data_IF_680372549964
#
_entry.id   IF_680372549964
#
_cell.length_a   1.000
_cell.length_b   1.000
_cell.length_c   1.000
_cell.angle_alpha   90.00
_cell.angle_beta   90.00
_cell.angle_gamma   90.00
#
_symmetry.space_group_name_H-M   'P 1'
#
loop_
_entity.id
_entity.type
_entity.pdbx_description
1 polymer ?
#
# COMPACT_ATOMS: atom_id res chain seq x y z
N UNK A 1 55.15 13.39 11.15
CA UNK A 1 56.46 13.51 10.51
C UNK A 1 56.22 13.84 9.26
N UNK A 2 55.94 15.19 9.24
CA UNK A 2 56.69 15.77 8.40
C UNK A 2 57.29 15.86 6.63
N UNK A 3 56.97 16.78 5.83
CA UNK A 3 56.71 18.09 5.79
C UNK A 3 55.66 18.26 4.09
N UNK A 4 55.56 19.40 4.02
CA UNK A 4 56.40 20.56 3.47
C UNK A 4 55.87 21.96 3.44
N UNK A 5 56.55 23.01 4.05
CA UNK A 5 55.81 24.52 3.81
C UNK A 5 56.61 24.88 2.37
N UNK A 6 56.24 25.69 1.67
CA UNK A 6 56.70 26.87 1.21
C UNK A 6 55.63 27.86 0.83
N UNK A 7 55.15 29.16 1.38
CA UNK A 7 55.04 30.25 0.84
C UNK A 7 55.31 31.31 0.18
N UNK A 8 55.34 31.56 -0.91
CA UNK A 8 55.53 32.91 -1.40
C UNK A 8 54.23 33.62 -2.33
N UNK A 9 53.67 35.02 -1.47
CA UNK A 9 53.18 35.76 -1.83
C UNK A 9 53.04 36.90 -2.76
N UNK A 10 51.67 37.49 -3.77
CA UNK A 10 51.99 38.52 -4.66
C UNK A 10 50.48 38.91 -4.54
N UNK A 11 50.10 39.87 -4.83
CA UNK A 11 49.20 40.97 -4.57
C UNK A 11 47.68 40.93 -4.47
N UNK A 12 47.59 42.22 -3.92
CA UNK A 12 46.22 42.89 -3.28
C UNK A 12 45.18 43.76 -4.08
N UNK A 13 43.56 43.38 -3.81
CA UNK A 13 42.37 44.15 -4.43
C UNK A 13 41.48 43.28 -5.36
N UNK A 14 40.27 43.58 -5.37
CA UNK A 14 39.20 42.68 -5.47
C UNK A 14 38.48 43.35 -6.70
N UNK A 15 38.11 42.00 -7.76
CA UNK A 15 36.78 42.62 -8.19
C UNK A 15 36.67 41.80 -9.49
N UNK A 16 35.05 41.03 -9.60
CA UNK A 16 33.97 40.39 -10.35
C UNK A 16 35.01 39.25 -11.26
N UNK A 17 34.82 37.94 -10.88
CA UNK A 17 34.43 37.18 -11.66
C UNK A 17 34.51 35.28 -10.81
N UNK A 18 33.05 34.92 -10.51
CA UNK A 18 33.30 33.60 -10.53
C UNK A 18 31.55 33.18 -10.24
N UNK A 19 31.32 32.71 -11.86
CA UNK A 19 30.47 32.23 -11.30
C UNK A 19 30.00 31.09 -10.21
N UNK A 20 28.72 30.89 -9.62
CA UNK A 20 28.89 29.83 -8.64
C UNK A 20 27.87 28.94 -9.75
N UNK A 21 28.65 27.81 -9.84
CA UNK A 21 28.08 26.87 -10.63
C UNK A 21 27.45 25.62 -9.81
N UNK A 22 26.23 26.26 -9.48
CA UNK A 22 24.56 25.36 -8.86
C UNK A 22 24.31 24.59 -9.89
N UNK A 23 25.36 23.12 -9.03
CA UNK A 23 24.99 21.84 -9.43
C UNK A 23 23.53 21.45 -8.99
N UNK A 24 22.46 21.88 -9.87
CA UNK A 24 21.03 21.46 -9.46
C UNK A 24 20.70 20.21 -10.68
N UNK A 25 20.90 18.82 -9.50
CA UNK A 25 20.74 17.21 -10.46
C UNK A 25 19.28 17.66 -9.99
N UNK A 26 18.24 17.62 -11.09
CA UNK A 26 17.35 17.56 -11.57
C UNK A 26 17.59 15.99 -11.78
N UNK A 27 16.67 15.09 -11.26
CA UNK A 27 16.18 13.75 -11.70
C UNK A 27 15.00 13.65 -12.87
N UNK A 28 15.29 13.71 -13.85
CA UNK A 28 14.31 13.72 -14.81
C UNK A 28 14.47 12.24 -15.49
N UNK A 29 13.45 11.41 -14.57
CA UNK A 29 13.42 9.87 -14.53
C UNK A 29 12.32 10.19 -15.64
N UNK A 30 12.79 10.05 -16.80
CA UNK A 30 11.75 9.37 -18.11
C UNK A 30 12.16 8.27 -18.72
N UNK A 31 11.47 6.91 -18.49
CA UNK A 31 11.14 5.78 -19.06
C UNK A 31 11.03 6.01 -20.55
N UNK A 32 11.91 6.03 -21.15
CA UNK A 32 11.56 5.74 -22.58
C UNK A 32 12.48 3.80 -23.14
N UNK A 33 11.24 2.72 -23.25
CA UNK A 33 11.68 1.88 -23.91
C UNK A 33 12.00 2.09 -25.57
N UNK A 34 12.89 1.69 -25.99
CA UNK A 34 12.95 1.25 -27.35
C UNK A 34 12.66 0.03 -27.70
N UNK A 35 11.98 -0.85 -28.61
CA UNK A 35 11.85 -1.70 -28.84
C UNK A 35 13.02 -1.48 -30.29
N UNK A 36 13.96 -2.48 -30.39
CA UNK A 36 15.08 -2.48 -31.02
C UNK A 36 14.56 -3.51 -32.10
N UNK A 37 14.31 -3.72 -32.80
CA UNK A 37 13.98 -4.57 -34.07
C UNK A 37 15.27 -4.94 -34.50
N UNK A 38 16.44 -5.82 -33.90
CA UNK A 38 17.08 -6.99 -34.93
C UNK A 38 17.84 -7.91 -34.07
N UNK A 39 17.44 -8.59 -35.00
CA UNK A 39 18.94 -9.89 -35.35
C UNK A 39 18.16 -11.26 -35.54
N UNK A 40 17.70 -11.51 -35.99
CA UNK A 40 17.44 -13.08 -36.65
C UNK A 40 18.57 -13.29 -37.77
N UNK A 41 19.35 -13.70 -37.60
CA UNK A 41 20.98 -14.37 -38.26
C UNK A 41 20.31 -15.97 -39.04
N UNK A 42 19.61 -15.41 -40.11
CA UNK A 42 19.31 -16.53 -41.37
C UNK A 42 20.14 -17.68 -41.53
N UNK A 43 20.83 -18.16 -41.18
CA UNK A 43 21.28 -19.95 -42.13
C UNK A 43 21.21 -20.99 -41.24
N UNK A 44 20.53 -21.85 -41.01
CA UNK A 44 20.55 -23.47 -41.34
C UNK A 44 19.28 -23.98 -41.98
N UNK A 45 19.59 -24.62 -43.29
CA UNK A 45 18.72 -25.37 -44.05
C UNK A 45 18.26 -26.79 -43.63
N UNK A 46 17.30 -27.36 -42.64
CA UNK A 46 17.01 -28.82 -43.07
C UNK A 46 15.30 -28.91 -42.96
N UNK A 47 14.92 -29.85 -43.42
CA UNK A 47 13.63 -30.05 -43.38
C UNK A 47 13.42 -31.14 -42.61
N UNK A 48 12.47 -30.97 -41.92
CA UNK A 48 11.47 -31.83 -41.67
C UNK A 48 9.74 -32.00 -40.87
N UNK A 49 8.87 -32.52 -41.81
CA UNK A 49 7.85 -32.13 -41.51
C UNK A 49 6.97 -32.93 -40.55
N UNK A 50 6.56 -32.31 -39.84
CA UNK A 50 5.46 -32.12 -38.77
C UNK A 50 4.72 -31.48 -37.97
N UNK A 51 3.08 -30.64 -38.66
CA UNK A 51 2.47 -29.90 -38.09
C UNK A 51 2.37 -29.59 -36.91
N UNK A 52 1.97 -29.22 -35.93
CA UNK A 52 1.31 -29.21 -34.99
C UNK A 52 0.03 -27.87 -34.97
N UNK A 53 -1.35 -27.95 -34.04
CA UNK A 53 -2.35 -27.04 -34.46
C UNK A 53 -1.86 -25.79 -34.32
N UNK A 54 -2.65 -25.00 -35.00
CA UNK A 54 -2.78 -23.54 -35.51
C UNK A 54 -2.84 -22.88 -33.69
N UNK A 55 -1.04 -22.76 -33.41
CA UNK A 55 -1.03 -21.70 -32.38
C UNK A 55 -1.65 -20.32 -32.33
N UNK A 56 -1.99 -20.10 -31.28
CA UNK A 56 -2.80 -18.47 -30.57
C UNK A 56 -1.66 -17.63 -31.11
N UNK A 57 -2.22 -16.61 -31.94
CA UNK A 57 -1.63 -15.28 -32.30
C UNK A 57 -0.66 -14.87 -31.51
N UNK A 58 0.51 -14.65 -31.80
CA UNK A 58 1.18 -13.83 -30.65
C UNK A 58 0.45 -12.36 -30.41
N UNK A 59 0.20 -12.15 -29.34
CA UNK A 59 -0.62 -11.01 -29.02
C UNK A 59 0.77 -9.50 -29.38
N UNK A 60 0.01 -8.77 -30.86
CA UNK A 60 0.44 -7.86 -31.19
C UNK A 60 1.08 -6.83 -30.63
N UNK A 61 2.82 -7.08 -30.79
CA UNK A 61 3.05 -5.82 -29.84
C UNK A 61 2.72 -4.49 -30.05
N UNK A 62 2.03 -3.87 -28.72
CA UNK A 62 1.73 -2.52 -29.19
C UNK A 62 2.68 -1.37 -29.74
N UNK A 63 2.01 -0.99 -30.83
CA UNK A 63 2.83 -0.36 -31.43
C UNK A 63 2.75 1.47 -30.77
N UNK A 64 4.52 2.14 -30.72
CA UNK A 64 3.85 3.37 -30.31
C UNK A 64 3.06 4.24 -30.54
N UNK A 65 2.30 4.08 -31.83
CA UNK A 65 0.79 4.22 -32.18
C UNK A 65 -0.27 4.69 -31.34
N UNK A 66 -0.28 2.99 -30.80
CA UNK A 66 -1.43 2.82 -29.60
C UNK A 66 -1.11 3.14 -28.66
N UNK A 67 -0.12 3.76 -28.40
CA UNK A 67 0.51 4.07 -27.42
C UNK A 67 0.28 5.74 -27.09
N UNK A 68 0.08 6.61 -28.14
CA UNK A 68 0.11 7.72 -28.07
C UNK A 68 -0.79 9.15 -27.31
N UNK A 69 -2.24 8.41 -27.17
CA UNK A 69 -3.04 8.66 -26.25
C UNK A 69 -2.51 8.59 -24.72
N UNK A 70 -1.62 7.64 -24.47
CA UNK A 70 -1.32 7.46 -22.77
C UNK A 70 -0.25 8.87 -23.28
N UNK A 71 0.65 8.83 -24.37
CA UNK A 71 1.59 9.72 -24.39
C UNK A 71 1.22 11.68 -23.98
N UNK A 72 -0.24 11.24 -24.77
CA UNK A 72 -0.62 12.50 -24.63
C UNK A 72 -1.24 13.20 -23.26
N UNK A 73 -1.33 12.76 -22.45
CA UNK A 73 -1.80 12.57 -21.02
C UNK A 73 -1.15 13.79 -20.37
N UNK A 74 -1.56 14.72 -19.93
CA UNK A 74 -1.16 15.62 -18.86
C UNK A 74 -0.94 14.95 -17.23
N UNK A 75 0.11 15.27 -16.79
CA UNK A 75 0.56 14.73 -15.48
C UNK A 75 0.36 15.77 -14.82
N UNK A 76 -0.44 15.77 -13.24
CA UNK A 76 -1.27 14.58 -12.89
C UNK A 76 -1.87 14.12 -13.66
N UNK A 77 -2.50 13.12 -14.13
CA UNK A 77 -3.97 12.83 -14.19
C UNK A 77 -4.91 13.67 -13.35
N UNK A 78 -5.73 14.24 -13.52
CA UNK A 78 -7.05 15.44 -13.25
C UNK A 78 -7.82 13.61 -12.98
N UNK A 79 -8.19 13.33 -12.01
CA UNK A 79 -9.07 12.48 -11.36
C UNK A 79 -10.68 13.11 -11.75
N UNK A 80 -11.60 12.09 -11.84
CA UNK A 80 -13.09 12.74 -12.08
C UNK A 80 -12.90 12.59 -10.56
N UNK A 81 -13.58 14.05 -10.22
CA UNK A 81 -14.28 14.04 -8.40
C UNK A 81 -15.50 12.96 -8.35
N UNK A 82 -15.25 11.90 -7.13
CA UNK A 82 -16.57 11.31 -7.18
C UNK A 82 -17.89 11.84 -7.25
N UNK A 83 -18.54 11.35 -7.64
CA UNK A 83 -20.31 11.98 -8.27
C UNK A 83 -21.02 12.12 -6.65
N UNK A 84 -21.28 13.14 -6.90
CA UNK A 84 -22.36 13.54 -5.43
C UNK A 84 -23.68 12.25 -5.28
N UNK A 85 -23.70 12.47 -4.03
CA UNK A 85 -25.07 11.64 -3.80
C UNK A 85 -25.92 12.05 -4.39
N UNK A 86 -26.64 10.81 -5.02
CA UNK A 86 -27.43 10.88 -6.10
C UNK A 86 -29.12 10.85 -5.75
N UNK A 87 -29.43 10.64 -4.68
CA UNK A 87 -30.15 10.82 -3.82
C UNK A 87 -30.67 12.19 -3.10
N UNK A 88 -32.23 12.47 -2.45
CA UNK A 88 -32.29 13.56 -1.68
C UNK A 88 -31.00 13.18 -0.49
N UNK A 89 -30.96 14.61 0.05
CA UNK A 89 -30.24 14.08 1.13
C UNK A 89 -30.61 13.72 2.59
N UNK A 90 -30.35 12.56 2.75
CA UNK A 90 -30.86 11.65 4.03
C UNK A 90 -31.55 13.16 5.54
N UNK A 91 -32.36 12.30 5.93
CA UNK A 91 -33.06 13.41 7.01
C UNK A 91 -31.85 13.23 8.62
N UNK A 92 -31.85 14.21 9.49
CA UNK A 92 -30.75 14.29 11.12
C UNK A 92 -31.52 12.57 11.04
N UNK A 93 -32.49 12.45 11.47
CA UNK A 93 -33.31 10.63 11.55
C UNK A 93 -32.59 9.59 11.22
N UNK A 94 -32.38 9.88 9.62
CA UNK A 94 -31.86 8.97 9.10
C UNK A 94 -30.78 8.69 9.49
N UNK A 95 -29.58 9.40 9.18
CA UNK A 95 -28.29 10.11 9.57
C UNK A 95 -27.58 9.23 11.17
N UNK A 96 -29.03 9.65 12.40
CA UNK A 96 -28.86 9.39 13.18
C UNK A 96 -29.39 7.37 13.42
N UNK A 97 -29.84 7.07 12.77
CA UNK A 97 -30.64 5.54 12.71
C UNK A 97 -29.27 4.66 11.92
N UNK A 98 -28.69 5.54 11.05
CA UNK A 98 -27.62 4.49 10.40
C UNK A 98 -26.56 4.94 11.08
N UNK A 99 -25.86 6.09 11.84
CA UNK A 99 -25.13 5.90 12.95
C UNK A 99 -25.28 4.91 13.93
N UNK A 100 -26.14 4.91 14.46
CA UNK A 100 -26.47 3.21 15.35
C UNK A 100 -26.16 2.03 15.01
N UNK A 101 -26.83 2.39 13.54
CA UNK A 101 -26.51 0.68 12.80
C UNK A 101 -24.56 0.25 12.66
N UNK A 102 -24.15 1.51 12.25
CA UNK A 102 -22.61 1.35 12.14
C UNK A 102 -21.98 0.93 13.28
N UNK A 103 -22.11 1.57 14.67
CA UNK A 103 -22.08 1.53 16.03
C UNK A 103 -22.56 -0.08 16.32
N UNK A 104 -23.28 -0.54 16.00
CA UNK A 104 -24.05 -1.98 16.08
C UNK A 104 -22.89 -2.73 15.36
N UNK A 105 -22.82 -2.68 14.28
CA UNK A 105 -22.18 -3.94 13.67
C UNK A 105 -20.71 -3.39 13.47
N UNK A 106 -20.31 -2.30 14.36
CA UNK A 106 -18.75 -2.49 14.58
C UNK A 106 -18.93 -3.59 15.97
N UNK A 107 -19.54 -3.66 17.00
CA UNK A 107 -19.99 -4.48 18.18
C UNK A 107 -20.09 -5.79 17.94
N UNK A 108 -20.42 -5.67 17.35
CA UNK A 108 -20.76 -7.39 16.63
C UNK A 108 -19.35 -8.13 15.64
N UNK A 109 -18.63 -7.35 15.40
CA UNK A 109 -17.61 -7.28 14.62
C UNK A 109 -16.21 -8.12 15.94
N UNK A 110 -16.55 -6.62 16.52
CA UNK A 110 -15.50 -7.42 18.08
C UNK A 110 -15.96 -8.07 19.01
N UNK A 111 -16.79 -8.54 18.95
CA UNK A 111 -17.33 -9.86 19.21
C UNK A 111 -16.53 -11.37 18.98
N UNK A 112 -16.56 -10.85 17.04
CA UNK A 112 -16.41 -12.13 16.08
C UNK A 112 -14.92 -12.06 16.23
N UNK A 113 -14.07 -11.10 16.51
CA UNK A 113 -12.53 -10.86 16.83
C UNK A 113 -11.98 -11.70 17.93
N UNK A 114 -13.20 -11.53 19.10
CA UNK A 114 -12.70 -12.18 20.29
C UNK A 114 -13.02 -13.71 20.47
N UNK A 115 -13.76 -14.36 19.59
CA UNK A 115 -13.97 -15.64 19.20
C UNK A 115 -12.38 -15.96 18.40
N UNK A 116 -11.50 -15.44 18.48
CA UNK A 116 -10.71 -15.74 17.10
C UNK A 116 -9.00 -16.09 17.97
N UNK A 117 -8.65 -17.18 17.71
CA UNK A 117 -7.47 -17.28 17.86
C UNK A 117 -6.55 -16.27 16.91
N UNK A 118 -5.67 -15.83 17.52
CA UNK A 118 -4.65 -15.80 16.35
C UNK A 118 -4.15 -16.91 15.86
N UNK A 119 -3.27 -15.86 14.76
CA UNK A 119 -2.75 -17.65 13.30
C UNK A 119 -1.27 -17.34 14.57
N UNK A 120 -0.81 -18.67 14.23
CA UNK A 120 0.54 -19.21 14.69
C UNK A 120 2.10 -18.48 14.41
N UNK A 121 2.57 -18.39 15.28
CA UNK A 121 3.54 -17.75 14.64
C UNK A 121 4.89 -18.15 14.06
N UNK A 122 5.20 -19.54 13.26
CA UNK A 122 5.36 -20.18 12.41
C UNK A 122 4.81 -20.15 11.13
N UNK A 123 3.64 -19.60 10.78
CA UNK A 123 3.31 -19.90 9.58
C UNK A 123 3.62 -18.68 8.60
N UNK A 124 3.75 -19.45 7.27
CA UNK A 124 3.23 -18.35 6.03
C UNK A 124 2.43 -17.18 6.13
N UNK A 125 1.25 -17.55 6.65
CA UNK A 125 0.34 -16.73 7.20
C UNK A 125 0.75 -15.35 7.67
N UNK A 126 1.33 -15.80 9.00
CA UNK A 126 1.67 -14.87 10.12
C UNK A 126 2.88 -14.01 9.11
N UNK A 127 3.71 -14.60 8.31
CA UNK A 127 4.43 -13.99 7.49
C UNK A 127 4.30 -12.97 6.73
N UNK A 128 3.40 -13.32 5.98
CA UNK A 128 2.56 -12.58 4.93
C UNK A 128 1.80 -11.06 5.85
N UNK A 129 1.39 -11.67 6.62
CA UNK A 129 0.62 -10.13 7.22
C UNK A 129 1.65 -9.12 8.43
N UNK A 130 2.83 -9.79 8.77
CA UNK A 130 3.88 -9.14 8.85
C UNK A 130 5.00 -8.52 7.93
N UNK A 131 4.70 -8.73 6.65
CA UNK A 131 5.09 -8.20 5.49
C UNK A 131 4.38 -6.92 5.25
N UNK A 132 3.38 -7.24 5.71
CA UNK A 132 2.48 -5.99 5.40
C UNK A 132 2.31 -5.15 6.91
N UNK A 133 3.33 -5.18 7.78
CA UNK A 133 3.27 -4.53 9.11
C UNK A 133 2.10 -3.86 9.14
N UNK A 134 1.21 -3.35 9.97
CA UNK A 134 0.26 -2.35 10.28
C UNK A 134 0.37 -1.81 12.09
N UNK A 135 0.85 -0.25 11.50
CA UNK A 135 0.87 0.17 12.78
C UNK A 135 -0.55 -0.06 13.70
N UNK A 136 -0.14 -0.30 14.93
CA UNK A 136 -1.32 -0.43 16.25
C UNK A 136 -1.75 1.17 16.24
N UNK A 137 -1.59 2.19 15.31
CA UNK A 137 -2.36 3.29 15.47
C UNK A 137 -3.54 3.15 14.38
N UNK A 138 -3.12 2.25 13.57
CA UNK A 138 -4.86 1.93 12.98
C UNK A 138 -5.48 1.43 13.08
N UNK A 139 -5.66 0.63 13.93
CA UNK A 139 -7.28 -0.42 14.18
C UNK A 139 -8.35 0.77 14.80
N UNK A 140 -7.72 1.55 15.75
CA UNK A 140 -9.21 2.43 15.86
C UNK A 140 -9.99 3.71 14.75
N UNK A 141 -8.51 4.12 13.69
CA UNK A 141 -9.26 4.49 12.43
C UNK A 141 -9.65 3.25 11.70
N UNK A 142 -9.70 2.37 11.87
CA UNK A 142 -10.11 1.15 10.66
C UNK A 142 -11.26 1.06 11.28
N UNK A 143 -11.25 0.46 12.85
CA UNK A 143 -12.73 -0.24 13.23
C UNK A 143 -13.86 1.34 12.83
N UNK A 144 -13.30 2.60 12.87
CA UNK A 144 -14.22 3.51 12.85
C UNK A 144 -14.87 4.31 11.19
N UNK A 145 -13.74 3.57 10.20
CA UNK A 145 -14.05 3.52 9.33
C UNK A 145 -14.96 2.02 8.57
N UNK A 146 -14.78 1.41 9.36
CA UNK A 146 -15.83 -0.12 9.19
C UNK A 146 -16.85 0.28 9.67
N UNK A 147 -17.48 1.00 10.81
CA UNK A 147 -18.62 1.74 11.35
C UNK A 147 -19.07 2.72 10.33
N UNK A 148 -18.53 3.54 9.44
CA UNK A 148 -19.46 4.34 8.44
C UNK A 148 -19.22 3.87 7.43
N UNK A 149 -18.57 2.38 6.81
CA UNK A 149 -19.02 1.44 5.95
C UNK A 149 -20.47 1.07 6.38
N UNK A 150 -20.79 0.09 7.30
CA UNK A 150 -22.20 -0.27 7.61
C UNK A 150 -23.16 0.63 7.33
N UNK A 151 -22.86 2.15 8.53
CA UNK A 151 -23.98 3.11 8.46
C UNK A 151 -24.24 3.55 7.51
N UNK A 152 -22.99 3.65 5.81
CA UNK A 152 -23.57 3.77 4.68
C UNK A 152 -24.38 2.63 4.34
N UNK A 153 -24.38 1.53 3.98
CA UNK A 153 -24.71 0.44 3.51
C UNK A 153 -26.34 1.08 4.40
N UNK A 154 -26.59 1.32 5.41
CA UNK A 154 -27.75 1.28 6.24
C UNK A 154 -28.34 2.84 5.59
N UNK A 155 -27.96 3.79 5.53
CA UNK A 155 -28.32 4.58 4.50
C UNK A 155 -29.28 4.26 3.07
N UNK A 156 -28.09 3.38 2.89
CA UNK A 156 -28.78 3.00 1.20
C UNK A 156 -30.14 2.17 1.32
N UNK A 157 -29.86 1.40 2.28
CA UNK A 157 -30.79 0.56 2.35
C UNK A 157 -32.42 0.92 2.35
N UNK A 158 -32.88 0.56 1.06
CA UNK A 158 -34.16 0.64 0.19
C UNK A 158 -34.06 1.95 -0.26
N UNK A 159 -33.26 2.38 -0.88
CA UNK A 159 -33.46 3.12 -1.64
C UNK A 159 -33.10 2.29 -2.89
N UNK A 160 -33.72 2.99 -4.13
CA UNK A 160 -34.06 2.44 -5.82
C UNK A 160 -32.65 2.02 -6.64
N UNK A 161 -32.02 1.19 -6.70
CA UNK A 161 -31.05 0.84 -7.02
C UNK A 161 -30.74 1.10 -8.37
N UNK A 162 -31.78 1.19 -9.48
CA UNK A 162 -32.26 1.17 -10.83
C UNK A 162 -31.57 2.26 -11.67
N UNK A 163 -31.25 3.19 -10.55
CA UNK A 163 -30.32 4.72 -11.12
C UNK A 163 -28.67 4.58 -11.17
N UNK A 164 -27.92 3.34 -10.62
CA UNK A 164 -26.50 3.09 -10.12
C UNK A 164 -25.92 2.46 -11.08
N UNK A 165 -24.83 3.55 -11.51
CA UNK A 165 -24.01 3.19 -12.78
C UNK A 165 -22.75 3.16 -12.16
N UNK A 166 -21.96 2.02 -11.35
CA UNK A 166 -20.62 1.63 -10.74
C UNK A 166 -20.59 2.36 -9.83
N UNK A 167 -21.23 1.88 -8.42
CA UNK A 167 -20.47 2.20 -7.12
C UNK A 167 -19.71 3.41 -6.43
N UNK A 168 -20.18 4.70 -7.11
CA UNK A 168 -19.53 6.10 -7.32
C UNK A 168 -20.10 7.25 -6.35
N UNK A 169 -20.51 7.28 -4.95
CA UNK A 169 -20.87 8.18 -4.51
C UNK A 169 -20.27 8.96 -3.13
N UNK A 170 -19.73 9.90 -3.29
CA UNK A 170 -19.19 10.49 -2.02
C UNK A 170 -21.05 11.04 -1.09
N UNK A 171 -20.97 10.42 -0.22
CA UNK A 171 -21.90 10.74 0.60
C UNK A 171 -22.02 11.89 1.81
N UNK A 172 -22.75 12.58 2.71
CA UNK A 172 -23.07 13.71 3.26
C UNK A 172 -21.78 13.61 4.54
N UNK A 173 -21.25 14.23 4.54
CA UNK A 173 -20.04 14.32 5.51
C UNK A 173 -20.56 13.62 7.34
N UNK A 174 -19.90 13.12 7.56
CA UNK A 174 -19.68 12.68 9.12
C UNK A 174 -20.36 13.48 10.23
N UNK A 175 -19.44 14.78 10.12
CA UNK A 175 -19.26 15.71 11.24
C UNK A 175 -19.32 15.57 12.42
N UNK A 176 -18.72 14.59 12.92
CA UNK A 176 -18.33 14.07 14.18
C UNK A 176 -19.27 13.40 14.52
N UNK A 177 -20.08 12.45 13.50
CA UNK A 177 -20.69 11.75 14.52
C UNK A 177 -19.70 9.59 14.38
N UNK A 178 -18.64 10.08 14.00
CA UNK A 178 -17.46 9.12 14.47
C UNK A 178 -16.37 9.52 14.97
N UNK A 179 -15.56 9.18 14.80
CA UNK A 179 -14.18 9.71 15.65
C UNK A 179 -13.18 10.06 14.15
N UNK A 180 -13.29 11.34 14.21
CA UNK A 180 -12.58 12.10 12.74
C UNK A 180 -10.86 12.16 13.00
N UNK A 181 -10.37 11.98 12.12
CA UNK A 181 -9.21 11.74 12.33
C UNK A 181 -8.41 13.06 12.00
N UNK A 182 -7.42 13.84 12.08
CA UNK A 182 -6.76 14.98 11.87
C UNK A 182 -7.41 16.14 10.74
N UNK A 183 -7.73 15.56 9.55
CA UNK A 183 -7.54 15.67 8.37
C UNK A 183 -9.06 16.11 7.69
N UNK A 184 -9.86 15.58 8.78
CA UNK A 184 -11.37 15.75 8.74
C UNK A 184 -11.89 16.91 9.69
N UNK A 185 -10.61 17.76 10.40
CA UNK A 185 -11.29 18.71 10.95
C UNK A 185 -11.46 20.18 10.26
N UNK A 186 -12.59 20.66 10.66
CA UNK A 186 -12.48 22.35 9.62
C UNK A 186 -11.50 23.29 10.59
N UNK A 187 -10.71 23.04 11.95
CA UNK A 187 -10.13 23.91 11.96
C UNK A 187 -8.63 23.14 12.65
N UNK A 188 -7.45 23.63 11.52
CA UNK A 188 -6.59 22.59 11.67
C UNK A 188 -5.33 24.23 12.05
N UNK A 189 -4.44 23.80 12.84
CA UNK A 189 -3.55 24.94 13.36
C UNK A 189 -2.35 24.99 11.83
N UNK A 190 -1.98 26.41 11.95
CA UNK A 190 -0.96 26.60 11.04
C UNK A 190 0.36 25.77 10.49
N UNK A 191 0.53 25.82 9.32
CA UNK A 191 1.71 25.08 9.48
C UNK A 191 2.72 25.98 10.01
N UNK A 192 3.80 24.93 10.57
CA UNK A 192 4.90 25.67 11.09
C UNK A 192 5.66 25.96 10.29
N UNK A 193 6.39 27.01 10.07
CA UNK A 193 7.82 27.88 9.33
C UNK A 193 8.85 27.00 9.42
N UNK A 194 9.29 26.13 8.71
CA UNK A 194 9.97 24.68 9.04
C UNK A 194 11.12 24.34 7.96
N UNK A 195 12.49 24.71 7.70
CA UNK A 195 13.36 24.22 6.52
C UNK A 195 13.34 22.74 6.13
N UNK A 196 12.54 22.16 7.32
CA UNK A 196 12.80 20.36 7.03
C UNK A 196 11.10 19.35 6.88
N UNK A 197 10.68 18.63 6.45
CA UNK A 197 9.70 18.07 6.05
C UNK A 197 9.71 17.49 7.41
N UNK A 198 8.07 17.24 7.80
CA UNK A 198 7.15 16.70 8.61
C UNK A 198 7.37 15.02 8.88
N UNK A 199 7.26 14.66 9.29
CA UNK A 199 7.96 12.68 9.71
C UNK A 199 6.49 12.62 9.08
N UNK A 200 5.27 12.97 9.16
CA UNK A 200 4.43 11.99 8.33
C UNK A 200 3.82 12.94 6.83
N UNK A 201 4.44 13.47 6.79
CA UNK A 201 4.21 14.25 5.33
C UNK A 201 3.03 15.47 5.66
N UNK A 202 2.82 15.96 6.22
CA UNK A 202 1.86 17.05 6.93
C UNK A 202 2.55 18.06 6.68
N UNK A 203 2.04 19.43 5.64
CA UNK A 203 2.50 20.58 5.43
C UNK A 203 3.36 20.66 4.71
N UNK A 204 3.60 19.66 3.83
CA UNK A 204 3.83 20.17 2.68
C UNK A 204 3.49 20.59 1.41
N UNK A 205 1.70 20.46 1.33
CA UNK A 205 1.17 21.26 0.69
C UNK A 205 0.70 22.18 1.52
N UNK A 206 0.64 23.62 1.12
CA UNK A 206 -0.16 24.76 1.97
C UNK A 206 -1.44 25.21 2.15
N UNK A 207 -2.30 24.56 0.40
CA UNK A 207 -3.90 24.41 0.65
C UNK A 207 -4.29 23.20 1.26
N UNK A 208 -3.65 22.08 1.05
CA UNK A 208 -3.91 20.97 1.61
C UNK A 208 -2.81 20.26 2.51
N UNK A 209 -2.68 21.12 3.69
CA UNK A 209 -1.87 20.72 4.43
C UNK A 209 -1.44 19.14 5.53
N UNK A 210 -2.42 18.61 5.89
CA UNK A 210 -3.26 17.33 6.93
C UNK A 210 -3.79 16.59 5.74
N UNK A 211 -3.66 16.75 4.12
CA UNK A 211 -4.27 15.84 3.78
C UNK A 211 -3.57 15.05 2.37
N UNK A 212 -2.86 15.44 1.70
CA UNK A 212 -2.22 15.42 0.54
C UNK A 212 -0.79 15.11 0.72
N UNK A 213 -0.49 13.29 0.73
CA UNK A 213 0.82 12.60 1.01
C UNK A 213 1.23 12.54 2.39
N UNK A 214 -0.08 12.76 3.39
CA UNK A 214 0.16 12.62 4.46
C UNK A 214 -0.03 11.14 5.25
N UNK A 215 1.00 10.75 5.97
CA UNK A 215 0.93 9.20 5.90
C UNK A 215 -0.84 8.93 6.95
N UNK A 216 -1.14 8.02 7.35
CA UNK A 216 -2.52 7.21 7.81
C UNK A 216 -3.60 7.67 7.03
N UNK A 217 -3.58 8.19 5.81
CA UNK A 217 -4.93 8.58 4.54
C UNK A 217 -5.06 7.86 3.62
N UNK A 218 -6.63 8.14 3.30
CA UNK A 218 -7.04 6.84 1.90
C UNK A 218 -5.84 7.35 1.03
N UNK A 219 -5.97 6.43 0.16
CA UNK A 219 -5.30 6.61 -1.32
C UNK A 219 -6.08 7.12 -1.98
N UNK A 220 -5.15 7.62 -3.02
CA UNK A 220 -6.07 8.84 -4.04
C UNK A 220 -6.69 7.49 -5.11
N UNK A 221 -7.83 7.62 -4.79
CA UNK A 221 -8.82 7.27 -6.23
C UNK A 221 -8.49 7.70 -7.67
N UNK A 222 -7.83 7.19 -8.68
CA UNK A 222 -8.16 7.34 -9.77
C UNK A 222 -9.21 7.42 -10.79
N UNK A 223 -9.75 6.58 -10.65
CA UNK A 223 -11.19 6.34 -11.26
C UNK A 223 -12.10 5.35 -9.86
N UNK A 224 -13.62 5.99 -9.87
CA UNK A 224 -14.19 4.99 -9.04
C UNK A 224 -14.06 3.54 -8.48
N UNK A 225 -14.67 3.48 -7.22
CA UNK A 225 -14.71 1.96 -6.69
C UNK A 225 -15.52 1.12 -7.17
N UNK A 226 -15.02 -0.04 -7.50
CA UNK A 226 -16.07 -0.82 -8.37
C UNK A 226 -16.03 -2.12 -7.32
N UNK A 227 -17.46 -2.30 -5.94
CA UNK A 227 -17.77 -2.91 -5.18
C UNK A 227 -19.05 -3.82 -5.52
N UNK A 228 -19.00 -4.87 -5.33
CA UNK A 228 -20.41 -5.80 -5.30
C UNK A 228 -21.63 -5.10 -5.40
N UNK A 229 -21.70 -4.49 -3.88
CA UNK A 229 -23.02 -3.82 -3.39
C UNK A 229 -22.48 -2.17 -3.62
N UNK A 230 -21.33 -1.62 -4.41
CA UNK A 230 -21.06 0.03 -4.75
C UNK A 230 -20.48 0.39 -3.43
N UNK A 231 -20.57 -0.29 -1.61
CA UNK A 231 -19.69 0.29 -1.17
C UNK A 231 -18.65 -0.55 -0.39
N UNK A 232 -18.94 -1.70 0.10
CA UNK A 232 -17.62 -2.72 0.22
C UNK A 232 -17.67 -4.09 0.37
N UNK A 233 -18.49 -4.36 -0.70
CA UNK A 233 -18.50 -6.03 -0.91
C UNK A 233 -17.37 -6.31 -1.77
N UNK A 234 -16.75 -7.08 -1.69
CA UNK A 234 -16.03 -8.11 -3.04
C UNK A 234 -16.82 -7.61 -4.18
N UNK A 235 -16.18 -7.25 -5.39
CA UNK A 235 -16.67 -7.12 -6.55
C UNK A 235 -17.05 -8.33 -7.38
N UNK A 236 -17.99 -8.31 -8.23
CA UNK A 236 -18.88 -9.43 -8.84
C UNK A 236 -18.39 -9.87 -9.97
N UNK A 237 -18.82 -10.28 -11.02
CA UNK A 237 -18.72 -10.54 -12.43
C UNK A 237 -19.77 -9.37 -12.66
N UNK A 238 -19.57 -9.36 -13.96
CA UNK A 238 -20.53 -8.25 -14.63
C UNK A 238 -22.10 -8.89 -15.04
N UNK A 239 -21.98 -10.56 -14.59
CA UNK A 239 -23.37 -11.11 -14.67
C UNK A 239 -24.07 -11.36 -13.45
N UNK A 240 -23.14 -10.32 -12.43
CA UNK A 240 -23.62 -10.89 -10.62
C UNK A 240 -23.03 -12.11 -10.27
N UNK A 241 -22.36 -13.09 -11.14
CA UNK A 241 -21.75 -14.52 -10.54
C UNK A 241 -20.20 -14.59 -9.93
N UNK A 242 -20.01 -14.75 -9.30
CA UNK A 242 -18.68 -14.85 -8.32
C UNK A 242 -17.57 -14.99 -9.53
N UNK A 243 -16.32 -13.73 -8.91
CA UNK A 243 -15.17 -13.92 -9.67
C UNK A 243 -14.28 -15.03 -9.49
N UNK A 244 -13.43 -15.77 -10.29
CA UNK A 244 -13.06 -17.35 -10.65
C UNK A 244 -11.88 -17.10 -8.60
N UNK A 245 -11.41 -18.45 -8.50
CA UNK A 245 -10.20 -17.64 -7.43
C UNK A 245 -9.15 -17.10 -7.79
N UNK A 246 -8.55 -16.53 -7.11
CA UNK A 246 -7.00 -15.89 -7.04
C UNK A 246 -6.12 -16.83 -8.02
N UNK A 247 -6.66 -18.09 -6.88
CA UNK A 247 -5.86 -19.15 -7.13
C UNK A 247 -5.77 -20.18 -8.67
N UNK A 248 -6.76 -19.96 -8.77
CA UNK A 248 -6.80 -20.29 -10.24
C UNK A 248 -6.50 -19.62 -11.16
N UNK A 249 -6.75 -18.36 -10.92
CA UNK A 249 -6.02 -17.49 -12.09
C UNK A 249 -4.66 -17.44 -11.63
N UNK A 250 -3.99 -17.60 -10.88
CA UNK A 250 -2.28 -17.60 -10.90
C UNK A 250 -2.12 -19.40 -11.34
N UNK A 251 -2.53 -20.26 -11.18
CA UNK A 251 -2.27 -21.35 -12.03
C UNK A 251 -2.49 -21.55 -13.43
N UNK A 252 -3.48 -20.98 -13.52
CA UNK A 252 -3.73 -20.89 -15.27
C UNK A 252 -3.08 -20.45 -16.00
N UNK A 253 -3.03 -19.02 -15.56
CA UNK A 253 -2.45 -17.78 -16.34
C UNK A 253 -1.17 -17.57 -15.90
N UNK A 254 -0.53 -17.68 -14.95
CA UNK A 254 0.95 -17.44 -14.42
C UNK A 254 1.65 -18.81 -14.73
N UNK A 255 3.22 -18.74 -15.28
CA UNK A 255 4.50 -20.02 -15.26
C UNK A 255 5.31 -20.06 -14.56
N UNK A 256 5.24 -21.25 -13.56
CA UNK A 256 5.85 -21.75 -12.51
C UNK A 256 7.11 -20.82 -12.36
N UNK A 257 7.99 -20.76 -13.66
CA UNK A 257 9.51 -19.96 -14.01
C UNK A 257 9.16 -19.28 -14.91
N UNK A 258 10.65 -17.81 -14.49
CA UNK A 258 10.86 -16.86 -16.23
C UNK A 258 12.10 -17.75 -16.41
N UNK A 259 12.19 -17.15 -17.64
CA UNK A 259 14.24 -17.10 -18.13
C UNK A 259 14.93 -16.02 -17.40
N UNK A 260 15.75 -15.96 -17.09
CA UNK A 260 16.81 -14.53 -16.69
C UNK A 260 16.85 -13.67 -17.62
N UNK A 261 16.65 -12.30 -17.26
CA UNK A 261 16.81 -11.02 -18.53
C UNK A 261 18.40 -10.89 -18.52
N UNK A 262 19.03 -10.99 -19.62
CA UNK A 262 20.66 -10.68 -19.55
C UNK A 262 20.32 -8.98 -19.76
N UNK A 263 19.42 -8.17 -19.40
CA UNK A 263 19.54 -6.91 -19.56
C UNK A 263 19.65 -6.47 -18.75
N UNK A 264 18.72 -6.65 -17.59
CA UNK A 264 18.76 -6.00 -16.22
C UNK A 264 19.24 -7.04 -15.05
N UNK A 265 20.05 -5.73 -14.29
CA UNK A 265 20.37 -6.53 -12.87
C UNK A 265 19.68 -6.98 -11.82
N UNK A 266 19.37 -7.82 -10.95
CA UNK A 266 18.49 -7.84 -9.33
C UNK A 266 18.45 -6.35 -8.83
N UNK A 267 19.07 -5.21 -9.17
CA UNK A 267 19.38 -4.32 -8.14
C UNK A 267 18.18 -3.17 -8.84
N UNK A 268 16.95 -3.67 -10.11
CA UNK A 268 16.11 -3.13 -10.60
C UNK A 268 14.92 -3.20 -9.59
N UNK A 269 14.62 -4.78 -10.01
CA UNK A 269 13.51 -5.07 -8.65
C UNK A 269 13.93 -4.94 -7.12
N UNK A 270 14.94 -4.85 -6.63
CA UNK A 270 15.70 -4.77 -5.18
C UNK A 270 15.27 -2.87 -4.85
N UNK A 271 15.30 -2.17 -5.98
CA UNK A 271 15.12 -0.40 -6.02
C UNK A 271 13.90 -0.24 -6.51
N UNK A 272 13.19 -0.62 -6.85
CA UNK A 272 11.86 -1.09 -7.38
C UNK A 272 10.87 -0.95 -5.94
N UNK A 273 11.20 -1.99 -4.94
CA UNK A 273 10.91 -2.18 -4.03
C UNK A 273 11.20 -1.38 -3.05
N UNK A 274 12.32 -1.00 -2.91
CA UNK A 274 12.47 0.11 -1.94
C UNK A 274 11.83 1.66 -1.91
N UNK A 275 11.75 1.79 -2.96
CA UNK A 275 10.76 2.93 -3.67
C UNK A 275 9.17 3.17 -2.92
N UNK A 276 8.87 1.89 -3.58
CA UNK A 276 7.45 1.02 -3.21
C UNK A 276 7.01 1.40 -1.84
N UNK A 277 8.17 0.91 -1.03
CA UNK A 277 7.89 0.98 0.29
C UNK A 277 8.10 1.99 1.08
N UNK A 278 8.69 3.11 0.44
CA UNK A 278 8.92 4.61 0.48
C UNK A 278 7.69 5.84 0.19
N UNK A 279 6.67 5.38 -0.18
CA UNK A 279 5.42 6.00 -0.53
C UNK A 279 4.40 5.20 -0.46
N UNK A 280 4.55 3.81 -0.38
CA UNK A 280 3.39 2.64 -0.11
C UNK A 280 3.28 2.05 1.50
N UNK A 281 2.74 1.58 2.01
CA UNK A 281 2.27 0.68 3.21
C UNK A 281 0.84 0.46 2.98
N UNK A 282 0.28 -0.66 2.22
CA UNK A 282 -1.63 -0.75 2.34
C UNK A 282 -1.66 -1.32 3.88
N UNK A 283 -2.51 -0.92 4.50
CA UNK A 283 -2.71 -1.38 6.29
C UNK A 283 -3.49 -2.32 5.75
N UNK A 284 -3.20 -3.79 7.18
CA UNK A 284 -4.42 -4.36 7.21
C UNK A 284 -5.34 -4.42 8.07
N UNK A 285 -6.48 -5.48 7.80
CA UNK A 285 -7.68 -5.33 8.92
C UNK A 285 -6.67 -6.33 10.10
N UNK A 286 -7.14 -6.01 11.48
CA UNK A 286 -6.51 -6.61 12.61
C UNK A 286 -7.74 -7.24 13.96
N UNK A 287 -7.37 -7.89 14.11
CA UNK A 287 -8.24 -8.77 14.97
C UNK A 287 -8.18 -7.82 16.66
N UNK A 288 -8.37 -8.53 17.79
CA UNK A 288 -8.28 -8.39 18.95
C UNK A 288 -7.00 -7.81 19.26
N UNK A 289 -6.99 -6.70 20.13
CA UNK A 289 -5.15 -6.29 20.60
C UNK A 289 -4.40 -6.27 19.62
N UNK A 290 -4.79 -5.67 17.95
CA UNK A 290 -4.46 -5.81 17.15
C UNK A 290 -3.11 -6.88 16.16
N UNK A 291 -4.04 -8.08 16.73
CA UNK A 291 -3.66 -9.11 16.04
C UNK A 291 -3.74 -9.83 15.07
N UNK A 292 -3.14 -10.37 14.40
CA UNK A 292 -3.06 -11.29 13.27
C UNK A 292 -4.54 -11.75 13.20
N UNK A 293 -5.11 -11.59 11.97
CA UNK A 293 -6.50 -12.36 11.68
C UNK A 293 -6.72 -13.45 11.26
N UNK A 294 -7.07 -15.22 11.81
CA UNK A 294 -7.63 -16.05 11.21
C UNK A 294 -8.50 -16.22 10.49
N UNK A 295 -8.96 -16.68 8.50
CA UNK A 295 -9.74 -16.37 7.97
C UNK A 295 -9.97 -18.13 7.52
N UNK A 296 -9.41 -18.90 7.67
CA UNK A 296 -9.39 -20.00 6.98
C UNK A 296 -10.39 -21.32 8.10
N UNK A 297 -10.76 -20.92 9.28
CA UNK A 297 -11.32 -21.92 10.27
C UNK A 297 -12.82 -21.54 9.75
N UNK A 298 -13.03 -22.98 9.49
CA UNK A 298 -14.78 -22.75 9.07
C UNK A 298 -15.58 -23.37 10.26
N UNK A 299 -15.25 -23.50 11.84
CA UNK A 299 -15.85 -23.83 12.56
C UNK A 299 -16.05 -22.15 13.36
N UNK A 300 -15.69 -21.06 12.94
CA UNK A 300 -15.87 -20.06 13.40
C UNK A 300 -16.69 -19.41 12.53
N UNK A 301 -17.80 -18.36 12.92
CA UNK A 301 -18.62 -17.53 12.20
C UNK A 301 -17.72 -16.51 11.27
N UNK A 302 -18.63 -16.47 10.09
CA UNK A 302 -17.10 -15.62 9.05
C UNK A 302 -17.13 -14.02 9.97
N UNK A 303 -16.25 -13.97 9.82
CA UNK A 303 -15.41 -11.96 9.82
C UNK A 303 -15.52 -11.16 8.69
N UNK A 304 -15.98 -10.31 8.55
CA UNK A 304 -16.22 -8.91 7.71
C UNK A 304 -14.95 -8.90 7.35
N UNK A 305 -13.86 -8.43 7.72
CA UNK A 305 -12.31 -8.57 7.37
C UNK A 305 -11.69 -9.57 6.67
N UNK A 306 -12.52 -11.05 6.84
CA UNK A 306 -11.66 -12.15 6.07
C UNK A 306 -11.88 -12.07 4.54
N UNK A 307 -11.63 -12.70 3.57
CA UNK A 307 -11.58 -13.28 1.99
C UNK A 307 -11.01 -13.84 1.73
N UNK A 308 -10.62 -15.13 2.44
CA UNK A 308 -9.52 -16.38 2.28
C UNK A 308 -9.98 -17.04 1.07
N UNK A 309 -8.86 -17.01 0.42
CA UNK A 309 -8.33 -17.97 -1.00
C UNK A 309 -9.13 -19.21 -1.08
N UNK A 310 -9.97 -19.53 -1.57
CA UNK A 310 -10.19 -20.73 -1.71
C UNK A 310 -9.46 -21.63 -2.77
N UNK A 311 -9.18 -22.93 -2.59
CA UNK A 311 -8.07 -23.67 -3.17
C UNK A 311 -9.02 -25.01 -3.81
N UNK A 312 -8.80 -25.12 -4.60
CA UNK A 312 -9.49 -26.93 -5.43
C UNK A 312 -8.83 -27.73 -4.82
N UNK A 313 -9.93 -28.95 -4.49
CA UNK A 313 -9.37 -30.17 -4.39
C UNK A 313 -8.18 -30.66 -5.05
N UNK A 314 -8.16 -30.25 -6.15
CA UNK A 314 -7.47 -30.58 -7.14
C UNK A 314 -5.75 -29.82 -7.64
N UNK A 315 -5.58 -28.83 -6.69
CA UNK A 315 -5.06 -27.43 -6.86
C UNK A 315 -3.22 -28.51 -7.09
N UNK A 316 -2.17 -28.19 -7.91
CA UNK A 316 -1.32 -28.52 -8.40
C UNK A 316 -0.38 -28.97 -7.44
N UNK A 317 -0.44 -27.79 -6.12
CA UNK A 317 0.50 -27.73 -5.56
C UNK A 317 -0.17 -27.91 -4.22
N UNK A 318 -1.25 -27.99 -3.41
CA UNK A 318 -2.02 -27.76 -2.36
C UNK A 318 -2.56 -28.96 -2.15
N UNK A 319 -2.91 -29.83 -3.08
CA UNK A 319 -3.82 -31.06 -2.66
C UNK A 319 -2.95 -31.98 -1.90
N UNK A 320 -1.69 -31.75 -2.02
CA UNK A 320 -0.60 -33.08 -1.49
C UNK A 320 -0.50 -32.65 -0.31
N UNK A 321 -1.27 -31.23 0.88
CA UNK A 321 -0.99 -30.63 2.00
C UNK A 321 -2.36 -30.83 2.40
N UNK A 322 -3.49 -31.39 1.63
CA UNK A 322 -5.09 -31.44 1.71
C UNK A 322 -5.39 -30.35 2.49
N UNK A 323 -4.76 -28.46 1.78
CA UNK A 323 -5.00 -27.83 2.06
C UNK A 323 -6.26 -27.24 1.35
N UNK A 324 -7.28 -26.54 1.71
CA UNK A 324 -8.50 -26.15 0.97
C UNK A 324 -8.67 -24.79 0.73
N UNK A 325 -7.27 -23.98 2.04
CA UNK A 325 -8.12 -22.56 2.00
C UNK A 325 -7.00 -21.85 2.03
N UNK A 326 -6.61 -20.67 1.86
CA UNK A 326 -5.40 -20.10 2.04
C UNK A 326 -5.96 -18.75 2.70
N UNK A 327 -5.15 -18.16 3.71
CA UNK A 327 -5.06 -16.88 4.74
C UNK A 327 -5.56 -15.50 3.97
N UNK A 328 -6.69 -14.96 3.44
CA UNK A 328 -6.33 -13.38 3.21
C UNK A 328 -7.18 -12.72 4.18
N UNK A 329 -6.61 -11.54 4.50
CA UNK A 329 -7.57 -10.43 5.40
C UNK A 329 -7.41 -9.55 4.36
N UNK A 330 -8.33 -8.60 4.38
CA UNK A 330 -8.40 -7.29 3.64
C UNK A 330 -7.81 -6.10 4.11
N UNK A 331 -7.33 -5.28 3.35
CA UNK A 331 -6.43 -4.20 3.78
C UNK A 331 -7.89 -3.28 4.67
N UNK A 332 -6.81 -2.61 5.89
CA UNK A 332 -7.85 -2.21 6.43
C UNK A 332 -8.76 -0.46 6.07
N UNK A 333 -9.67 -0.54 6.53
CA UNK A 333 -10.43 0.46 5.93
C UNK A 333 -9.87 2.11 6.56
N UNK A 334 -10.17 3.30 5.77
CA UNK A 334 -10.23 4.67 6.16
C UNK A 334 -11.10 5.30 6.17
N UNK A 335 -11.17 6.38 7.69
CA UNK A 335 -11.83 7.14 7.16
C UNK A 335 -11.92 7.80 6.13
N UNK A 336 -13.20 8.59 5.50
CA UNK A 336 -12.61 9.51 4.54
C UNK A 336 -13.35 11.27 5.01
N UNK A 337 -14.04 11.58 5.79
CA UNK A 337 -15.07 12.47 6.71
C UNK A 337 -16.27 12.21 5.99
N UNK A 338 -16.84 11.29 5.47
CA UNK A 338 -18.04 11.47 4.57
C UNK A 338 -18.52 10.13 4.63
N UNK A 339 -19.75 9.68 4.45
CA UNK A 339 -20.41 8.59 4.39
C UNK A 339 -20.27 8.03 2.62
N UNK A 340 -19.95 7.05 2.86
CA UNK A 340 -19.29 6.57 1.01
C UNK A 340 -18.99 5.05 1.05
N UNK A 341 -17.70 4.52 0.12
CA UNK A 341 -17.77 3.83 -0.14
C UNK A 341 -16.18 3.39 0.44
N UNK A 342 -16.07 2.00 0.53
CA UNK A 342 -14.33 1.87 1.25
C UNK A 342 -13.35 2.05 0.51
N UNK A 343 -12.56 3.02 1.13
CA UNK A 343 -11.26 3.35 1.06
C UNK A 343 -10.36 3.02 1.99
N UNK A 344 -9.34 2.10 1.27
CA UNK A 344 -8.00 1.75 1.92
C UNK A 344 -7.25 2.63 2.11
N UNK A 345 -6.09 2.59 3.21
CA UNK A 345 -5.59 3.53 4.11
C UNK A 345 -3.97 2.81 3.92
N UNK A 346 -3.15 4.18 3.16
CA UNK A 346 -1.68 4.25 3.17
C UNK A 346 -1.38 4.59 4.73
N UNK A 347 -0.39 3.45 5.11
CA UNK A 347 -0.07 3.57 6.31
C UNK A 347 1.82 4.67 6.03
N UNK A 348 2.17 4.92 4.71
CA UNK A 348 3.60 5.82 4.01
C UNK A 348 3.09 7.34 4.10
N UNK A 349 4.03 7.97 3.89
CA UNK A 349 4.10 9.17 3.30
C UNK A 349 3.79 9.25 1.66
N UNK A 350 3.19 9.83 0.75
CA UNK A 350 3.34 9.45 -0.45
C UNK A 350 4.53 10.44 -1.01
N UNK A 351 5.59 11.02 -0.58
CA UNK A 351 6.60 11.30 -1.11
C UNK A 351 7.54 10.80 -0.72
N UNK A 352 8.73 10.79 -2.24
CA UNK A 352 9.68 10.30 -1.80
C UNK A 352 10.73 10.98 -1.07
N UNK A 353 10.76 10.37 -0.37
CA UNK A 353 11.51 11.72 1.57
C UNK A 353 11.92 10.67 2.26
N UNK A 354 12.43 9.03 1.66
CA UNK A 354 13.18 8.36 2.63
C UNK A 354 12.40 8.23 3.49
N UNK A 355 11.09 7.55 3.93
CA UNK A 355 10.29 7.56 5.15
C UNK A 355 10.57 5.80 5.03
N UNK A 356 10.69 5.03 4.42
CA UNK A 356 11.68 3.94 4.73
C UNK A 356 12.72 3.67 5.57
N UNK A 357 13.50 4.94 5.51
CA UNK A 357 14.40 4.88 6.41
C UNK A 357 14.60 5.33 7.33
N UNK A 358 14.12 6.70 7.79
CA UNK A 358 13.47 7.51 8.62
C UNK A 358 12.30 7.53 9.50
N UNK A 359 11.13 6.43 9.00
CA UNK A 359 9.83 6.43 9.58
C UNK A 359 8.64 7.31 9.23
N UNK A 360 7.54 7.29 9.27
CA UNK A 360 6.28 7.73 8.97
C UNK A 360 6.14 8.26 9.90
N UNK A 361 6.29 8.05 11.76
CA UNK A 361 5.67 8.48 12.82
C UNK A 361 7.15 9.48 13.36
N UNK A 362 6.89 10.19 14.36
CA UNK A 362 8.15 11.07 15.10
C UNK A 362 8.19 10.35 16.25
N UNK A 363 7.43 9.56 16.63
CA UNK A 363 7.70 8.25 17.63
C UNK A 363 8.52 7.60 17.23
N UNK A 364 8.47 6.85 15.65
CA UNK A 364 9.18 6.03 15.05
C UNK A 364 10.42 6.83 14.44
N UNK A 365 10.72 7.84 13.78
CA UNK A 365 11.95 8.64 13.57
C UNK A 365 12.96 8.77 15.22
N UNK A 366 12.16 9.12 16.17
CA UNK A 366 12.88 8.74 17.43
C UNK A 366 13.49 8.07 17.82
N UNK A 367 12.46 6.77 18.00
CA UNK A 367 13.31 5.22 18.11
C UNK A 367 14.91 4.85 17.25
N UNK A 368 14.59 5.49 16.40
CA UNK A 368 15.43 4.60 15.24
C UNK A 368 16.40 6.40 15.41
N UNK A 369 16.32 6.70 16.17
CA UNK A 369 17.73 7.78 16.13
C UNK A 369 18.93 7.68 17.15
N UNK A 370 20.15 7.91 17.24
CA UNK A 370 20.79 7.62 17.99
C UNK A 370 20.85 8.41 19.56
N UNK A 371 20.23 10.03 19.12
CA UNK A 371 19.42 10.92 19.52
C UNK A 371 21.46 11.69 20.39
N UNK A 372 22.27 11.99 19.60
CA UNK A 372 23.28 12.32 20.10
C UNK A 372 24.84 12.22 18.59
N UNK A 373 25.09 13.42 18.48
CA UNK A 373 25.84 13.69 16.81
C UNK A 373 24.85 13.77 15.58
N UNK A 374 23.78 13.62 15.75
CA UNK A 374 22.69 13.46 14.28
C UNK A 374 22.54 12.29 13.87
N UNK A 375 23.55 11.07 14.57
CA UNK A 375 23.18 9.71 13.77
C UNK A 375 21.61 8.99 13.88
N UNK A 376 21.71 8.01 13.53
CA UNK A 376 20.86 6.69 13.23
C UNK A 376 21.53 5.74 14.30
N UNK A 377 20.45 4.99 15.20
CA UNK A 377 21.05 4.01 15.91
C UNK A 377 21.78 2.82 15.13
N UNK A 378 22.81 1.76 15.21
CA UNK A 378 23.05 1.04 14.07
C UNK A 378 23.45 -0.19 15.34
N UNK A 379 23.83 -1.29 14.95
CA UNK A 379 23.73 -2.37 15.56
C UNK A 379 25.41 -2.38 15.06
N UNK A 380 26.60 -2.49 16.25
CA UNK A 380 28.13 -2.91 15.35
C UNK A 380 28.26 -4.32 15.16
N UNK A 381 28.63 -4.53 14.37
CA UNK A 381 29.36 -6.38 14.34
C UNK A 381 30.77 -5.82 13.40
N UNK A 382 31.64 -6.02 14.66
CA UNK A 382 33.14 -5.83 14.38
C UNK A 382 33.38 -4.48 13.70
N UNK A 383 33.59 -4.34 12.56
CA UNK A 383 34.26 -3.38 11.74
C UNK A 383 33.04 -2.72 11.14
N UNK A 384 31.67 -2.97 11.06
CA UNK A 384 30.41 -3.11 9.77
C UNK A 384 29.52 -2.65 10.72
N UNK A 385 28.60 -1.36 10.70
CA UNK A 385 27.81 -1.26 10.84
C UNK A 385 26.20 -1.48 10.39
N UNK A 386 25.45 -2.13 11.19
CA UNK A 386 24.37 -2.47 10.44
C UNK A 386 22.93 -2.35 10.81
N UNK A 387 21.82 -2.27 10.32
CA UNK A 387 20.38 -1.96 11.34
C UNK A 387 20.63 -2.58 12.81
N UNK A 388 20.09 -1.79 13.63
CA UNK A 388 19.66 -2.06 14.79
C UNK A 388 18.71 -3.49 14.49
N UNK A 389 18.42 -4.27 15.47
CA UNK A 389 17.93 -5.56 15.62
C UNK A 389 16.22 -4.73 16.12
N UNK A 390 15.58 -5.51 15.97
CA UNK A 390 14.08 -5.42 16.29
C UNK A 390 13.99 -6.15 17.07
N UNK A 391 13.22 -5.66 18.29
CA UNK A 391 12.87 -5.73 19.87
C UNK A 391 11.96 -6.80 20.38
N UNK A 392 11.06 -6.51 19.42
CA UNK A 392 9.41 -7.25 19.33
C UNK A 392 9.46 -9.04 19.65
N UNK A 393 9.64 -10.00 20.53
CA UNK A 393 9.68 -11.37 20.52
C UNK A 393 8.40 -12.12 19.97
N UNK A 394 7.38 -11.07 19.41
CA UNK A 394 6.07 -11.68 18.87
C UNK A 394 6.44 -11.58 17.37
N UNK A 395 7.27 -11.17 16.84
CA UNK A 395 7.46 -11.52 15.43
C UNK A 395 8.32 -12.35 15.31
N UNK A 396 7.91 -13.30 14.15
CA UNK A 396 8.25 -14.49 13.85
C UNK A 396 10.03 -14.86 13.47
N UNK A 397 10.60 -13.37 12.98
CA UNK A 397 11.89 -13.01 13.10
C UNK A 397 13.03 -13.61 14.06
N UNK A 398 12.28 -12.94 15.43
CA UNK A 398 12.90 -12.21 16.57
C UNK A 398 12.34 -13.01 17.64
N UNK A 399 12.10 -14.35 17.69
CA UNK A 399 11.86 -15.21 18.78
C UNK A 399 12.85 -15.47 19.32
N UNK A 400 12.97 -15.94 20.66
CA UNK A 400 14.28 -16.22 21.57
C UNK A 400 14.81 -16.86 20.92
N UNK A 401 14.51 -17.92 20.14
CA UNK A 401 15.21 -19.33 19.64
C UNK A 401 15.29 -18.48 18.14
N UNK A 402 15.30 -17.82 17.61
CA UNK A 402 15.82 -16.77 16.26
C UNK A 402 16.76 -16.32 16.80
N UNK A 403 16.84 -15.44 17.17
CA UNK A 403 18.03 -14.96 18.06
C UNK A 403 18.93 -15.44 18.92
N UNK A 404 18.72 -16.43 19.66
CA UNK A 404 19.81 -17.18 20.08
C UNK A 404 21.18 -17.93 19.13
N UNK A 405 19.91 -17.86 17.46
CA UNK A 405 20.74 -18.42 16.03
C UNK A 405 21.24 -17.15 16.21
N UNK A 406 21.50 -15.89 16.13
CA UNK A 406 22.04 -14.99 15.58
C UNK A 406 21.01 -13.97 14.32
N UNK A 407 19.78 -14.97 14.46
CA UNK A 407 18.62 -14.49 13.59
C UNK A 407 17.46 -13.31 13.82
N UNK A 408 17.74 -12.26 13.13
CA UNK A 408 16.62 -11.09 13.81
C UNK A 408 16.02 -10.11 12.69
N UNK A 409 15.32 -9.34 12.72
CA UNK A 409 14.59 -8.64 11.57
C UNK A 409 15.20 -7.26 12.07
N UNK A 410 15.49 -6.42 10.79
CA UNK A 410 16.54 -4.80 11.25
C UNK A 410 14.93 -4.03 11.92
N UNK A 411 15.31 -3.38 12.54
CA UNK A 411 14.61 -2.27 13.05
C UNK A 411 14.35 -1.08 12.12
N UNK A 412 13.83 -0.94 11.34
CA UNK A 412 13.73 0.36 10.08
C UNK A 412 12.66 1.41 10.09
N UNK A 413 12.88 2.29 9.00
CA UNK A 413 11.94 3.16 9.34
C UNK A 413 10.07 2.79 8.90
N UNK A 414 10.20 1.28 8.15
CA UNK A 414 8.83 0.90 7.92
C UNK A 414 9.04 -0.42 9.27
#
# INVERSE_FOLDING_TARGET
MEGFENCIWFGSIPTLCNARALLGVALLVTTSYSLSDDVIDTTDTTTDTTTPPDTVAPAENLTAVQLQPLLKLSWPLEGSPPPKWPFEPPSPDAISSAVKHGEAALKKRQELERLRTPLSIDTPAIKAQRAAATSASVKPMADTAYAVEEATKALFNGTDNSKQTGGTFQGPPTNGSFLEPRYCQTTLPPCPNSKYRTQDGSCNNLEHPYRWGVSRTPFRRALPPDYGDGISSPRTGTNGTSLPSARDVSVTVHRPSYPHDTSFTVMLAVWGQFIDHDITATALSKGENSSALSCCDPTLPPHPECFPVQLDTEDPFYQEYNLTCMEFVRSAPCPTCYFGPREQMNQATAFIDGSTVYGYTEERATSLRQLSTGRLRMLRDGLRELLPPAEDPADPCNTVEMNAQGRYCFETGR
#
